data_IF_905419647092
#
_entry.id   IF_905419647092
#
_cell.length_a   1.000
_cell.length_b   1.000
_cell.length_c   1.000
_cell.angle_alpha   90.00
_cell.angle_beta   90.00
_cell.angle_gamma   90.00
#
_symmetry.space_group_name_H-M   'P 1'
#
loop_
_entity.id
_entity.type
_entity.pdbx_description
1 polymer ?
#
# COMPACT_ATOMS: atom_id res chain seq x y z
N UNK A 1 -1.04 2.83 -20.37
CA UNK A 1 -1.03 1.59 -19.66
C UNK A 1 -2.48 1.69 -18.70
N UNK A 2 -2.81 0.43 -18.33
CA UNK A 2 -4.12 -0.20 -17.41
C UNK A 2 -4.31 0.89 -16.34
N UNK A 3 -5.11 1.25 -16.09
CA UNK A 3 -5.47 1.59 -14.73
C UNK A 3 -6.22 0.11 -13.65
N UNK A 4 -6.07 0.88 -12.04
CA UNK A 4 -6.48 -0.44 -11.11
C UNK A 4 -6.63 0.78 -10.06
N UNK A 5 -8.11 0.59 -9.73
CA UNK A 5 -8.49 1.85 -8.16
C UNK A 5 -7.82 1.10 -7.57
N UNK A 6 -7.56 1.26 -6.35
CA UNK A 6 -6.66 0.80 -5.18
C UNK A 6 -6.87 1.97 -4.14
N UNK A 7 -7.79 1.36 -2.99
CA UNK A 7 -7.93 2.01 -1.78
C UNK A 7 -6.34 1.23 -0.68
N UNK A 8 -6.25 2.09 0.31
CA UNK A 8 -5.29 2.37 1.26
C UNK A 8 -5.91 1.90 2.76
N UNK A 9 -5.46 1.02 2.97
CA UNK A 9 -5.36 0.26 4.66
C UNK A 9 -4.51 0.89 5.19
N UNK A 10 -4.31 2.02 6.21
CA UNK A 10 -4.11 2.39 7.25
C UNK A 10 -3.89 1.60 8.86
N UNK A 11 -2.82 0.56 9.63
CA UNK A 11 -3.12 0.08 10.49
C UNK A 11 -2.11 0.88 11.13
N UNK A 12 -2.69 0.76 13.29
CA UNK A 12 -1.58 0.91 14.14
C UNK A 12 -2.07 -0.02 15.20
N UNK A 13 -0.93 -0.44 15.54
CA UNK A 13 -0.63 -1.74 16.93
C UNK A 13 -1.67 -2.86 16.42
N UNK A 14 -1.68 -3.09 15.27
CA UNK A 14 -2.07 -4.26 14.79
C UNK A 14 -3.78 -3.99 14.42
N UNK A 15 -4.46 -2.59 14.60
CA UNK A 15 -5.58 -2.36 14.29
C UNK A 15 -5.60 -1.26 13.32
N UNK A 16 -6.75 -2.02 12.33
CA UNK A 16 -7.18 -0.86 11.18
C UNK A 16 -7.57 0.40 11.22
N UNK A 17 -6.88 1.38 10.79
CA UNK A 17 -7.54 2.65 11.18
C UNK A 17 -9.15 3.22 10.53
N UNK A 18 -10.22 3.63 11.04
CA UNK A 18 -11.23 3.93 10.64
C UNK A 18 -11.05 5.22 10.53
N UNK A 19 -10.39 6.02 10.64
CA UNK A 19 -10.14 7.60 10.21
C UNK A 19 -8.79 7.80 9.55
N UNK A 20 -8.48 8.07 8.48
CA UNK A 20 -7.62 7.44 7.75
C UNK A 20 -7.31 9.00 7.63
N UNK A 21 -7.61 10.22 7.88
CA UNK A 21 -7.60 11.63 7.53
C UNK A 21 -6.17 11.82 7.77
N UNK A 22 -5.40 11.18 8.75
CA UNK A 22 -3.99 11.62 9.24
C UNK A 22 -3.52 10.14 9.18
N UNK A 23 -4.23 8.98 8.43
CA UNK A 23 -3.40 7.68 8.42
C UNK A 23 -2.20 7.62 8.37
N UNK A 24 -1.50 8.00 7.44
CA UNK A 24 -0.39 7.99 7.44
C UNK A 24 1.06 9.02 7.98
N UNK A 25 0.35 9.17 9.00
CA UNK A 25 1.46 10.03 10.14
C UNK A 25 0.89 9.09 11.25
N UNK A 26 -0.02 8.78 11.37
CA UNK A 26 -0.32 8.16 12.74
C UNK A 26 -0.03 6.12 12.64
N UNK A 27 0.12 5.88 11.75
CA UNK A 27 -0.14 4.29 11.03
C UNK A 27 1.56 3.87 11.10
N UNK A 28 1.51 2.67 12.00
CA UNK A 28 2.93 1.73 11.72
C UNK A 28 3.03 0.72 10.37
N UNK A 29 1.78 0.64 9.86
CA UNK A 29 1.87 -0.01 8.94
C UNK A 29 0.48 0.22 7.98
N UNK A 30 0.78 -0.11 6.34
CA UNK A 30 0.01 0.26 5.61
C UNK A 30 -0.44 -0.67 4.18
N UNK A 31 -1.35 -1.07 3.56
CA UNK A 31 -1.79 -1.86 2.88
C UNK A 31 -2.18 -0.90 1.38
N UNK A 32 -2.02 -1.70 0.17
CA UNK A 32 -2.81 -0.90 -0.66
C UNK A 32 -3.45 -2.25 -1.51
N UNK A 33 -4.45 -2.06 -1.40
CA UNK A 33 -5.36 -3.03 -2.18
C UNK A 33 -5.98 -2.60 -3.46
N UNK A 34 -6.24 -3.34 -4.57
CA UNK A 34 -6.86 -3.39 -5.47
C UNK A 34 -8.48 -4.12 -5.27
N UNK A 35 -9.72 -3.93 -5.82
CA UNK A 35 -10.66 -3.97 -6.13
C UNK A 35 -10.90 -5.75 -5.74
N UNK A 36 -10.11 -6.12 -6.31
CA UNK A 36 -10.33 -7.69 -6.28
C UNK A 36 -9.99 -8.29 -4.82
N UNK A 37 -9.28 -7.34 -4.16
CA UNK A 37 -8.49 -7.98 -2.53
C UNK A 37 -6.87 -8.38 -3.02
N UNK A 38 -6.42 -8.14 -4.42
CA UNK A 38 -4.96 -8.26 -4.93
C UNK A 38 -4.12 -7.13 -3.86
N UNK A 39 -3.54 -7.35 -2.83
CA UNK A 39 -2.55 -6.82 -2.10
C UNK A 39 -1.22 -6.41 -3.65
N UNK A 40 -1.24 -5.05 -3.86
CA UNK A 40 0.10 -4.23 -4.65
C UNK A 40 1.30 -3.76 -4.13
N UNK A 41 0.94 -3.80 -2.25
CA UNK A 41 1.80 -3.94 -1.49
C UNK A 41 1.65 -3.32 0.31
N UNK A 42 2.30 -3.93 0.52
CA UNK A 42 2.28 -3.77 2.30
C UNK A 42 3.69 -3.37 3.16
N UNK A 43 3.60 -2.09 3.39
CA UNK A 43 4.39 -1.32 3.82
C UNK A 43 4.19 -1.03 5.21
N UNK A 44 5.23 -1.11 6.14
CA UNK A 44 6.18 -1.09 7.35
C UNK A 44 6.93 0.23 7.87
N UNK A 45 6.46 0.81 8.70
CA UNK A 45 6.94 2.02 9.48
C UNK A 45 8.49 1.30 9.44
N UNK A 46 9.45 1.96 8.87
CA UNK A 46 11.23 2.09 8.89
C UNK A 46 11.81 3.21 10.56
N UNK A 47 12.86 2.44 11.10
CA UNK A 47 13.36 3.58 11.65
C UNK A 47 13.91 4.81 10.91
N UNK A 48 13.77 5.93 11.44
CA UNK A 48 13.68 7.11 10.91
C UNK A 48 12.28 8.00 9.75
N UNK A 49 10.91 7.21 9.75
CA UNK A 49 9.77 7.82 9.62
C UNK A 49 10.08 7.61 8.20
N UNK A 50 10.54 6.68 7.19
CA UNK A 50 10.02 6.22 5.79
C UNK A 50 9.41 4.97 6.06
N UNK A 51 8.86 4.18 4.82
CA UNK A 51 8.03 3.15 4.51
C UNK A 51 9.19 2.43 3.89
N UNK A 52 9.02 0.91 4.16
CA UNK A 52 9.31 -0.07 3.46
C UNK A 52 8.38 -1.30 3.48
N UNK A 53 8.64 -1.69 2.42
CA UNK A 53 8.12 -2.97 1.61
C UNK A 53 8.40 -3.93 2.14
N UNK A 54 7.14 -4.59 3.37
CA UNK A 54 7.12 -5.81 3.89
C UNK A 54 6.34 -7.25 3.06
N UNK A 55 5.68 -7.29 2.14
CA UNK A 55 5.32 -8.09 1.57
C UNK A 55 4.66 -7.25 0.28
N UNK A 56 4.37 -8.05 -0.88
CA UNK A 56 3.10 -7.76 -2.41
C UNK A 56 2.86 -8.87 -2.81
N UNK A 57 1.87 -9.31 -3.52
CA UNK A 57 1.34 -10.01 -4.28
C UNK A 57 2.36 -10.38 -5.71
N UNK A 58 2.81 -8.93 -5.79
CA UNK A 58 3.77 -9.15 -6.90
C UNK A 58 5.26 -9.16 -6.69
N UNK A 59 5.46 -10.00 -5.85
CA UNK A 59 6.84 -9.94 -5.34
C UNK A 59 7.83 -10.82 -6.52
N UNK A 60 7.20 -11.68 -7.03
CA UNK A 60 7.75 -12.12 -8.09
C UNK A 60 9.01 -10.76 -9.27
N UNK A 61 7.97 -9.82 -9.58
CA UNK A 61 8.46 -8.66 -10.17
C UNK A 61 9.57 -8.08 -9.40
N UNK A 62 9.47 -8.05 -8.21
CA UNK A 62 10.43 -7.47 -6.86
C UNK A 62 11.85 -7.48 -6.97
N UNK A 63 12.75 -6.48 -7.56
CA UNK A 63 14.06 -7.24 -6.73
C UNK A 63 13.98 -7.23 -5.06
N UNK A 64 15.27 -8.29 -4.61
CA UNK A 64 15.52 -8.07 -2.89
C UNK A 64 15.80 -6.86 -2.36
N UNK A 65 16.52 -5.94 -3.43
CA UNK A 65 17.17 -4.58 -2.80
C UNK A 65 15.14 -3.44 -2.73
N UNK A 66 14.37 -3.97 -3.54
CA UNK A 66 13.08 -3.11 -3.27
C UNK A 66 12.69 -3.49 -1.57
N UNK A 67 12.99 -4.38 -1.50
CA UNK A 67 12.65 -4.66 0.43
C UNK A 67 13.56 -3.87 1.23
N UNK A 68 14.64 -3.75 0.74
CA UNK A 68 15.49 -2.76 1.47
C UNK A 68 15.18 -0.91 1.54
N UNK A 69 14.78 -0.41 0.00
CA UNK A 69 14.20 0.47 -0.10
C UNK A 69 13.71 1.48 1.00
N UNK A 70 13.62 2.76 1.31
CA UNK A 70 12.62 3.32 1.92
C UNK A 70 12.11 4.73 0.68
N UNK A 71 10.65 4.52 1.18
CA UNK A 71 9.61 5.50 0.53
C UNK A 71 9.54 6.88 1.26
N UNK A 72 9.27 7.77 0.73
CA UNK A 72 8.47 9.00 1.59
C UNK A 72 7.40 8.85 2.44
N UNK A 73 6.96 8.54 1.01
CA UNK A 73 5.02 7.55 1.22
C UNK A 73 4.59 6.48 1.36
N UNK A 74 3.56 6.14 1.35
CA UNK A 74 2.90 4.87 1.16
C UNK A 74 2.43 4.59 -0.34
N UNK A 75 2.35 6.08 -1.10
CA UNK A 75 2.20 6.10 -2.02
C UNK A 75 3.16 5.70 -3.13
N UNK A 76 4.15 6.23 -2.70
CA UNK A 76 5.41 6.05 -3.32
C UNK A 76 6.05 4.41 -3.27
N UNK A 77 5.82 3.96 -2.47
CA UNK A 77 6.03 2.40 -2.63
C UNK A 77 5.16 1.45 -3.19
N UNK A 78 3.68 2.07 -3.14
CA UNK A 78 2.92 1.75 -4.37
C UNK A 78 3.02 1.79 -5.98
N UNK A 79 2.89 3.28 -6.38
CA UNK A 79 3.98 3.66 -7.66
C UNK A 79 5.09 2.68 -7.69
N UNK A 80 6.09 2.38 -6.84
CA UNK A 80 7.33 1.86 -7.32
C UNK A 80 6.83 0.23 -7.64
N UNK A 81 5.99 -0.82 -7.27
CA UNK A 81 5.66 -1.88 -7.73
C UNK A 81 4.44 -1.51 -9.15
N UNK A 82 3.75 -0.60 -8.93
CA UNK A 82 3.01 -0.41 -10.19
C UNK A 82 3.83 -0.10 -11.45
N UNK A 83 4.79 0.50 -11.09
CA UNK A 83 5.39 1.01 -12.99
C UNK A 83 6.26 -0.40 -12.89
N UNK A 84 6.41 -1.56 -12.40
CA UNK A 84 7.13 -3.16 -12.73
C UNK A 84 5.74 -3.46 -12.95
N UNK A 85 4.74 -3.38 -12.95
CA UNK A 85 3.52 -4.14 -13.23
C UNK A 85 2.93 -3.69 -14.57
N UNK A 86 3.68 -2.29 -14.91
CA UNK A 86 3.20 -1.31 -15.92
C UNK A 86 1.86 -1.05 -16.16
N UNK A 87 1.59 -0.17 -14.88
CA UNK A 87 -0.13 0.21 -14.39
C UNK A 87 -0.02 1.19 -13.94
N UNK A 88 -1.20 1.61 -13.81
CA UNK A 88 -1.20 3.43 -12.99
C UNK A 88 -2.18 3.43 -11.60
N UNK A 89 -2.10 3.81 -10.58
CA UNK A 89 -2.91 2.88 -9.54
C UNK A 89 -3.97 4.93 -9.50
N UNK A 90 -5.21 4.07 -9.43
CA UNK A 90 -6.02 5.36 -9.02
C UNK A 90 -6.66 5.17 -7.62
N UNK A 91 -5.87 6.01 -6.68
CA UNK A 91 -6.35 6.05 -5.30
C UNK A 91 -8.14 6.20 -5.22
N UNK A 92 -8.87 5.08 -4.58
CA UNK A 92 -11.02 5.90 -4.19
C UNK A 92 -10.66 5.49 -2.87
N UNK A 93 -11.16 6.82 -2.47
CA UNK A 93 -11.70 6.37 -1.02
C UNK A 93 -12.29 5.59 -0.08
N UNK A 94 -13.15 4.59 -0.80
CA UNK A 94 -13.22 3.72 -0.32
C UNK A 94 -14.14 2.59 -1.70
N UNK A 95 -13.90 1.36 -1.85
CA UNK A 95 -14.86 0.98 -2.44
C UNK A 95 -16.18 0.83 -2.05
N UNK A 96 -17.62 0.72 -2.42
CA UNK A 96 -18.80 0.81 -2.28
C UNK A 96 -19.39 -0.44 -1.93
N UNK A 97 -18.59 -1.79 -1.27
CA UNK A 97 -19.46 -2.32 -1.10
C UNK A 97 -18.37 -3.48 -0.02
N UNK A 98 -17.86 -3.19 0.48
CA UNK A 98 -16.91 -3.79 1.65
C UNK A 98 -17.47 -3.78 2.65
N UNK A 99 -19.02 -4.17 3.28
CA UNK A 99 -19.50 -4.83 4.15
C UNK A 99 -20.48 -5.78 4.01
N UNK A 100 -19.82 -6.64 3.71
CA UNK A 100 -19.84 -8.09 3.94
C UNK A 100 -19.72 -8.96 4.00
N UNK A 101 -18.91 -9.51 5.52
CA UNK A 101 -18.90 -10.64 5.56
C UNK A 101 -18.96 -10.48 6.78
#
# INVERSE_FOLDING_TARGET
>A
MPRVDVEIHYAHGGFIMRDDTYGEQDADSAAVFADDGTCIVAVNRAARGGWAIDCSDFGHVLTQSAYRRRFTTVTDAADYVAARMGVILCPVDAYEGSATA
#
